data_IF_389760688186
#
_entry.id   IF_389760688186
#
_cell.length_a   1.000
_cell.length_b   1.000
_cell.length_c   1.000
_cell.angle_alpha   90.00
_cell.angle_beta   90.00
_cell.angle_gamma   90.00
#
_symmetry.space_group_name_H-M   'P 1'
#
loop_
_entity.id
_entity.type
_entity.pdbx_description
1 polymer ?
#
# COMPACT_ATOMS: atom_id res chain seq x y z
N UNK A 1 62.15 -13.76 -0.46
CA UNK A 1 60.49 -14.21 0.26
C UNK A 1 60.84 -15.52 0.60
N UNK A 2 60.87 -15.88 1.72
CA UNK A 2 60.67 -17.46 1.54
C UNK A 2 60.21 -18.25 1.37
N UNK A 3 60.30 -19.83 0.76
CA UNK A 3 59.32 -20.73 0.14
C UNK A 3 58.14 -20.71 1.66
N UNK A 4 58.40 -21.14 2.47
CA UNK A 4 57.19 -21.16 3.98
C UNK A 4 56.53 -19.81 3.86
N UNK A 5 56.88 -18.37 3.88
CA UNK A 5 56.43 -17.53 3.52
C UNK A 5 55.18 -17.43 2.59
N UNK A 6 55.88 -17.43 1.41
CA UNK A 6 54.80 -17.82 -0.05
C UNK A 6 53.51 -18.94 0.22
N UNK A 7 53.49 -19.99 0.77
CA UNK A 7 53.00 -21.37 1.47
C UNK A 7 51.79 -20.21 2.19
N UNK A 8 52.38 -19.79 3.24
CA UNK A 8 51.50 -19.24 4.70
C UNK A 8 50.45 -17.94 3.58
N UNK A 9 51.26 -17.32 2.59
CA UNK A 9 49.84 -16.69 2.10
C UNK A 9 48.87 -17.26 1.32
N UNK A 10 49.19 -18.01 0.50
CA UNK A 10 48.58 -19.01 0.12
C UNK A 10 47.37 -19.56 0.69
N UNK A 11 47.81 -20.30 1.26
CA UNK A 11 46.66 -20.92 2.74
C UNK A 11 45.55 -20.02 3.09
N UNK A 12 46.15 -19.19 3.35
CA UNK A 12 45.58 -18.05 4.75
C UNK A 12 44.07 -17.01 3.65
N UNK A 13 44.95 -17.14 1.85
CA UNK A 13 43.87 -16.83 1.30
C UNK A 13 42.57 -17.57 0.77
N UNK A 14 42.86 -18.47 0.48
CA UNK A 14 41.94 -20.02 0.16
C UNK A 14 40.96 -20.10 1.34
N UNK A 15 41.38 -19.96 2.90
CA UNK A 15 40.92 -19.73 3.71
C UNK A 15 39.73 -19.22 3.93
N UNK A 16 40.20 -17.36 3.34
CA UNK A 16 39.50 -16.39 3.61
C UNK A 16 38.37 -16.59 2.18
N UNK A 17 38.81 -16.51 1.03
CA UNK A 17 38.05 -17.15 -0.11
C UNK A 17 36.80 -18.38 0.30
N UNK A 18 37.28 -19.39 1.30
CA UNK A 18 36.21 -20.47 1.55
C UNK A 18 35.18 -19.54 2.09
N UNK A 19 35.83 -19.15 3.34
CA UNK A 19 34.85 -18.19 4.52
C UNK A 19 33.90 -17.38 3.85
N UNK A 20 34.23 -16.77 3.01
CA UNK A 20 33.33 -15.75 2.05
C UNK A 20 32.75 -16.51 1.15
N UNK A 21 32.62 -17.46 0.46
CA UNK A 21 32.40 -18.51 -0.29
C UNK A 21 30.92 -19.59 0.96
N UNK A 22 31.30 -19.86 1.80
CA UNK A 22 30.23 -20.48 2.45
C UNK A 22 29.52 -19.36 3.41
N UNK A 23 29.89 -18.18 3.27
CA UNK A 23 28.88 -17.12 4.02
C UNK A 23 27.78 -16.51 2.88
N UNK A 24 28.73 -16.60 1.26
CA UNK A 24 27.45 -16.11 0.68
C UNK A 24 26.49 -17.21 0.38
N UNK A 25 27.09 -18.76 0.17
CA UNK A 25 25.78 -20.18 0.62
C UNK A 25 24.85 -19.82 1.17
N UNK A 26 25.63 -19.55 2.45
CA UNK A 26 24.47 -19.94 4.12
C UNK A 26 24.15 -18.24 3.77
N UNK A 27 24.21 -17.38 3.57
CA UNK A 27 23.51 -15.89 3.75
C UNK A 27 22.35 -15.63 2.90
N UNK A 28 21.82 -16.48 1.78
CA UNK A 28 20.13 -16.52 1.08
C UNK A 28 19.62 -16.82 2.34
N UNK A 29 19.53 -15.74 2.76
CA UNK A 29 17.80 -15.25 3.63
C UNK A 29 16.65 -15.70 2.78
N UNK A 30 15.07 -15.92 2.99
CA UNK A 30 14.14 -15.68 2.55
C UNK A 30 14.02 -14.21 2.18
N UNK A 31 14.84 -13.19 2.57
CA UNK A 31 14.06 -11.87 1.61
C UNK A 31 14.32 -11.40 0.37
N UNK A 32 14.90 -12.46 -0.03
CA UNK A 32 14.30 -12.27 -1.69
C UNK A 32 12.83 -12.43 -2.52
N UNK A 33 11.95 -12.17 -1.68
CA UNK A 33 10.45 -12.71 -2.27
C UNK A 33 10.15 -11.18 -2.58
N UNK A 34 10.32 -10.17 -1.08
CA UNK A 34 9.85 -8.59 -1.15
C UNK A 34 10.71 -7.95 -2.40
N UNK A 35 12.09 -8.19 -2.74
CA UNK A 35 12.61 -7.27 -3.05
C UNK A 35 12.12 -7.63 -4.72
N UNK A 36 11.55 -9.12 -5.07
CA UNK A 36 11.51 -9.26 -6.34
C UNK A 36 10.12 -8.52 -6.71
N UNK A 37 9.31 -8.31 -5.49
CA UNK A 37 7.62 -7.90 -6.00
C UNK A 37 8.27 -6.25 -6.06
N UNK A 38 9.44 -6.12 -5.11
CA UNK A 38 9.82 -4.42 -5.64
C UNK A 38 10.42 -4.11 -7.02
N UNK A 39 11.24 -5.02 -7.74
CA UNK A 39 11.55 -4.82 -9.01
C UNK A 39 10.34 -5.56 -10.20
N UNK A 40 9.18 -5.78 -9.82
CA UNK A 40 7.88 -6.23 -10.77
C UNK A 40 7.06 -5.04 -10.55
N UNK A 41 7.27 -4.08 -9.26
CA UNK A 41 6.35 -3.03 -9.13
C UNK A 41 6.87 -1.47 -9.89
N UNK A 42 8.70 -1.59 -10.05
CA UNK A 42 9.13 -0.75 -10.76
C UNK A 42 8.91 -1.02 -12.29
N UNK A 43 9.29 -2.26 -12.74
CA UNK A 43 8.96 -2.27 -14.56
C UNK A 43 7.06 -1.83 -14.94
N UNK A 44 6.40 -2.54 -13.85
CA UNK A 44 5.33 -2.07 -14.31
C UNK A 44 5.17 -0.91 -14.27
N UNK A 45 5.92 0.01 -13.49
CA UNK A 45 5.55 1.19 -13.19
C UNK A 45 6.51 1.85 -14.37
N UNK A 46 7.41 1.67 -14.86
CA UNK A 46 8.07 1.94 -16.16
C UNK A 46 7.32 1.73 -17.43
N UNK A 47 6.41 0.26 -17.58
CA UNK A 47 5.71 0.40 -18.99
C UNK A 47 4.80 1.00 -19.04
N UNK A 48 4.15 1.52 -17.71
CA UNK A 48 2.95 2.73 -17.61
C UNK A 48 3.23 3.64 -18.15
N UNK A 49 4.46 4.22 -17.99
CA UNK A 49 5.22 5.53 -18.26
C UNK A 49 5.64 5.61 -19.85
N UNK A 50 6.05 4.38 -20.13
CA UNK A 50 6.71 4.66 -21.61
C UNK A 50 5.47 4.29 -22.34
N UNK A 51 4.53 3.03 -22.43
CA UNK A 51 3.91 2.56 -23.36
C UNK A 51 2.64 2.64 -23.21
N UNK A 52 2.10 3.59 -22.45
CA UNK A 52 0.49 4.10 -22.13
C UNK A 52 0.05 4.92 -23.34
N UNK A 53 -0.99 4.86 -24.13
CA UNK A 53 -1.61 5.52 -25.33
C UNK A 53 -1.36 7.39 -24.91
N UNK A 54 -1.89 7.53 -23.56
CA UNK A 54 -1.63 9.06 -23.18
C UNK A 54 0.00 9.34 -22.32
N UNK A 55 0.15 10.55 -21.96
CA UNK A 55 0.86 10.88 -20.96
C UNK A 55 0.11 10.44 -19.69
N UNK A 56 0.48 9.76 -18.73
CA UNK A 56 0.17 9.00 -17.63
C UNK A 56 0.50 10.00 -16.34
N UNK A 57 -0.69 10.20 -15.51
CA UNK A 57 -0.42 11.09 -14.30
C UNK A 57 -0.02 9.96 -13.25
N UNK A 58 1.36 9.97 -13.51
CA UNK A 58 2.58 9.03 -12.68
C UNK A 58 1.92 9.15 -10.77
N UNK A 59 1.09 10.57 -10.36
CA UNK A 59 1.04 11.02 -9.17
C UNK A 59 -0.53 10.00 -8.56
N UNK A 60 -1.14 9.96 -9.52
CA UNK A 60 -2.58 9.31 -9.63
C UNK A 60 -2.56 7.03 -9.68
N UNK A 61 -1.32 7.52 -10.66
CA UNK A 61 -0.89 6.03 -10.47
C UNK A 61 -0.43 5.21 -9.71
N UNK A 62 0.49 6.16 -9.02
CA UNK A 62 1.28 5.76 -7.70
C UNK A 62 0.35 5.52 -6.09
N UNK A 63 -0.72 6.68 -6.33
CA UNK A 63 -1.91 6.82 -5.30
C UNK A 63 -2.66 5.33 -5.39
N UNK A 64 -3.19 4.79 -6.42
CA UNK A 64 -4.13 4.18 -6.92
C UNK A 64 -3.39 2.87 -6.57
N UNK A 65 -1.89 2.30 -6.81
CA UNK A 65 -1.12 1.62 -6.66
C UNK A 65 -0.72 1.10 -5.03
N UNK A 66 -0.70 2.18 -4.51
CA UNK A 66 -1.11 1.71 -3.07
C UNK A 66 -2.20 1.69 -2.17
N UNK A 67 -3.06 2.49 -2.91
CA UNK A 67 -4.56 2.04 -2.27
C UNK A 67 -5.20 0.28 -2.81
N UNK A 68 -4.65 0.05 -3.74
CA UNK A 68 -4.73 -1.47 -4.23
C UNK A 68 -4.39 -2.26 -3.00
N UNK A 69 -3.01 -2.25 -2.94
CA UNK A 69 -1.98 -2.53 -1.72
C UNK A 69 -2.50 -2.73 -0.82
N UNK A 70 -2.96 -2.13 -0.12
CA UNK A 70 -3.67 -1.48 1.29
C UNK A 70 -5.16 -2.39 1.64
N UNK A 71 -6.33 -2.17 0.23
CA UNK A 71 -7.02 -3.04 0.42
C UNK A 71 -6.97 -4.44 0.10
N UNK A 72 -5.88 -4.61 -0.67
CA UNK A 72 -5.66 -6.86 -0.47
C UNK A 72 -5.33 -6.80 1.19
N UNK A 73 -4.76 -5.96 1.88
CA UNK A 73 -4.29 -6.47 3.25
C UNK A 73 -5.47 -6.37 4.15
N UNK A 74 -6.43 -5.85 4.32
CA UNK A 74 -7.81 -5.30 5.18
C UNK A 74 -8.65 -4.20 4.65
N UNK A 75 -9.99 -4.47 5.16
CA UNK A 75 -10.99 -3.54 4.65
C UNK A 75 -10.60 -1.78 4.95
N UNK A 76 -9.92 -1.67 6.08
CA UNK A 76 -9.79 -0.31 7.30
C UNK A 76 -8.34 0.12 6.64
N UNK A 77 -7.30 -0.76 6.54
CA UNK A 77 -6.22 0.01 5.85
C UNK A 77 -6.20 0.63 4.69
N UNK A 78 -6.27 2.09 4.62
CA UNK A 78 -6.25 3.47 3.71
C UNK A 78 -4.93 4.02 3.32
N UNK A 79 -4.74 4.18 1.79
CA UNK A 79 -3.89 5.58 1.94
C UNK A 79 -4.02 6.56 1.60
N UNK A 80 -3.98 7.74 2.42
CA UNK A 80 -4.18 8.86 2.29
C UNK A 80 -3.05 9.49 1.51
N UNK A 81 -3.51 10.66 -0.14
CA UNK A 81 -2.59 11.20 -0.46
C UNK A 81 -2.09 12.42 0.77
N UNK A 82 -1.44 13.32 0.13
CA UNK A 82 -0.90 14.87 1.82
C UNK A 82 -2.32 15.48 1.37
N UNK A 83 -2.63 15.78 0.36
CA UNK A 83 -4.17 16.78 0.63
C UNK A 83 -5.08 16.06 1.65
N UNK A 84 -5.04 14.81 1.23
CA UNK A 84 -6.24 13.97 1.86
C UNK A 84 -6.06 13.57 3.65
N UNK A 85 -4.79 13.76 3.78
CA UNK A 85 -4.20 13.51 5.32
C UNK A 85 -4.44 14.71 5.62
N UNK A 86 -4.27 15.66 5.31
CA UNK A 86 -4.44 17.20 5.88
C UNK A 86 -6.41 17.65 6.09
N UNK A 87 -7.14 17.06 5.48
CA UNK A 87 -8.51 16.95 5.07
C UNK A 87 -8.60 16.11 6.36
N UNK A 88 -7.89 15.13 6.74
CA UNK A 88 -8.33 14.26 7.83
C UNK A 88 -7.90 14.97 9.28
N UNK A 89 -6.70 15.43 9.28
CA UNK A 89 -6.37 16.17 10.24
C UNK A 89 -7.42 17.21 10.70
N UNK A 90 -7.79 17.73 9.95
CA UNK A 90 -9.40 19.23 10.03
C UNK A 90 -10.23 18.45 10.77
N UNK A 91 -10.31 17.11 10.13
CA UNK A 91 -12.37 16.53 10.41
C UNK A 91 -11.83 16.02 11.67
N UNK A 92 -10.56 15.48 12.66
CA UNK A 92 -10.18 15.17 13.85
C UNK A 92 -10.11 16.63 14.89
N UNK A 93 -9.56 17.59 14.48
CA UNK A 93 -9.53 18.95 14.65
C UNK A 93 -10.71 19.48 15.74
N UNK A 94 -11.98 18.98 14.34
CA UNK A 94 -13.02 19.71 15.04
C UNK A 94 -14.16 18.59 14.92
N UNK A 95 -14.42 17.55 15.51
CA UNK A 95 -15.26 16.18 15.71
C UNK A 95 -16.70 16.89 15.66
N UNK A 96 -17.52 16.62 14.82
CA UNK A 96 -19.10 16.52 14.76
C UNK A 96 -19.59 17.88 14.03
N UNK A 97 -18.62 18.37 13.01
CA UNK A 97 -19.27 19.09 11.66
C UNK A 97 -19.20 18.53 10.69
N UNK A 98 -20.62 18.04 10.32
CA UNK A 98 -20.53 17.09 8.99
C UNK A 98 -20.08 15.63 8.98
N UNK A 99 -20.77 14.76 10.39
CA UNK A 99 -20.73 13.82 10.61
C UNK A 99 -22.15 13.05 10.02
N UNK A 100 -22.14 12.37 9.20
CA UNK A 100 -23.55 11.73 8.40
C UNK A 100 -24.16 10.66 9.61
N UNK A 101 -23.46 10.08 10.63
CA UNK A 101 -23.69 9.32 11.49
C UNK A 101 -23.55 7.81 11.18
N UNK A 102 -22.73 7.24 10.24
CA UNK A 102 -22.77 6.05 9.30
C UNK A 102 -21.09 5.76 9.77
N UNK A 103 -21.41 4.58 9.98
CA UNK A 103 -20.32 3.85 10.28
C UNK A 103 -20.01 2.87 9.11
N UNK A 104 -19.09 2.85 8.28
CA UNK A 104 -18.53 2.63 6.92
C UNK A 104 -18.03 1.09 6.72
N UNK A 105 -17.95 0.70 5.81
CA UNK A 105 -16.67 -0.63 5.82
C UNK A 105 -16.63 -0.95 4.22
N UNK A 106 -15.74 -1.73 3.83
CA UNK A 106 -15.88 -2.45 2.10
C UNK A 106 -16.53 -3.67 2.29
N UNK A 107 -17.11 -3.49 1.45
CA UNK A 107 -18.01 -5.61 0.79
C UNK A 107 -17.55 -5.41 -0.41
N UNK A 108 -17.05 -6.23 -1.00
CA UNK A 108 -16.99 -6.59 -3.04
C UNK A 108 -16.98 -5.03 -3.77
N UNK A 109 -15.79 -4.44 -3.33
CA UNK A 109 -15.13 -3.53 -3.42
C UNK A 109 -15.84 -2.32 -3.43
N UNK A 110 -17.12 -2.36 -3.05
CA UNK A 110 -18.12 -1.30 -2.84
C UNK A 110 -18.16 -0.55 -1.07
N UNK A 111 -18.34 0.37 -1.11
CA UNK A 111 -18.69 0.83 0.37
C UNK A 111 -19.96 0.60 1.06
N UNK A 112 -19.90 -0.10 2.55
CA UNK A 112 -21.15 -0.81 3.06
C UNK A 112 -21.13 -0.27 3.98
N UNK A 113 -22.77 0.09 4.91
CA UNK A 113 -23.39 0.44 5.79
C UNK A 113 -23.28 -0.56 6.89
N UNK A 114 -22.35 -0.43 7.84
CA UNK A 114 -22.29 -1.34 9.00
C UNK A 114 -23.44 -1.03 9.88
N UNK A 115 -23.94 0.41 10.04
CA UNK A 115 -24.66 0.63 11.10
C UNK A 115 -24.76 2.69 10.91
N UNK A 116 -26.12 2.60 11.23
CA UNK A 116 -26.58 4.20 11.06
C UNK A 116 -27.03 4.95 12.83
N UNK A 117 -26.48 5.67 13.02
CA UNK A 117 -26.61 6.23 14.31
C UNK A 117 -27.84 7.13 14.56
N UNK A 118 -28.62 6.74 15.80
CA UNK A 118 -29.92 7.01 15.71
C UNK A 118 -30.04 8.75 15.50
N UNK A 119 -31.04 9.18 14.90
CA UNK A 119 -31.48 11.10 14.94
C UNK A 119 -30.27 11.45 13.93
N UNK A 120 -29.26 10.60 13.40
CA UNK A 120 -28.03 11.20 12.53
C UNK A 120 -28.79 11.53 11.64
N UNK A 121 -28.23 11.85 10.16
CA UNK A 121 -28.36 12.90 9.10
C UNK A 121 -28.71 11.58 8.20
N UNK A 122 -27.66 10.47 9.01
CA UNK A 122 -27.86 8.60 7.58
C UNK A 122 -29.40 8.63 8.22
N UNK A 123 -29.64 8.59 9.16
CA UNK A 123 -31.15 8.05 9.03
C UNK A 123 -32.81 9.01 8.21
N UNK A 124 -31.97 10.11 8.84
CA UNK A 124 -33.09 11.23 8.19
C UNK A 124 -33.47 11.27 6.49
N UNK A 125 -32.23 10.95 5.88
CA UNK A 125 -31.79 10.42 4.67
C UNK A 125 -32.29 9.25 4.19
N UNK A 126 -33.15 8.05 5.22
CA UNK A 126 -33.37 6.93 4.68
C UNK A 126 -32.16 6.11 4.39
N UNK A 127 -30.95 6.21 4.90
CA UNK A 127 -30.16 5.02 4.84
C UNK A 127 -29.85 4.18 6.08
N UNK A 128 -29.74 2.58 5.18
CA UNK A 128 -29.85 1.60 6.46
C UNK A 128 -28.64 0.92 6.52
N UNK A 129 -28.64 0.18 7.69
CA UNK A 129 -27.51 -0.77 7.55
C UNK A 129 -27.82 -2.09 6.04
N UNK A 130 -26.70 -2.37 5.79
CA UNK A 130 -26.30 -3.00 5.22
C UNK A 130 -26.51 -2.46 3.62
N UNK A 131 -26.60 -1.04 3.44
CA UNK A 131 -26.96 -0.74 2.32
C UNK A 131 -25.81 -0.76 1.75
N UNK A 132 -25.47 -1.01 0.17
CA UNK A 132 -24.23 -1.13 -0.71
C UNK A 132 -24.37 0.65 -1.31
N UNK A 133 -23.02 1.65 -1.12
CA UNK A 133 -22.66 2.99 -1.09
C UNK A 133 -22.48 2.61 -3.09
N UNK A 134 -22.83 3.25 -4.31
CA UNK A 134 -21.88 2.72 -5.34
C UNK A 134 -21.54 4.01 -5.70
N UNK A 135 -21.26 5.47 -5.34
CA UNK A 135 -21.30 6.28 -5.44
C UNK A 135 -20.88 7.75 -4.38
N UNK A 136 -19.69 8.21 -3.71
CA UNK A 136 -20.13 9.10 -3.25
C UNK A 136 -19.68 10.79 -3.81
N UNK A 137 -19.96 11.41 -3.46
CA UNK A 137 -19.90 12.71 -4.27
C UNK A 137 -19.66 13.21 -5.98
N UNK A 138 -20.21 12.05 -6.17
CA UNK A 138 -20.05 11.86 -7.86
C UNK A 138 -18.48 10.85 -8.64
N UNK A 139 -18.28 10.29 -7.57
CA UNK A 139 -17.08 9.26 -7.72
C UNK A 139 -17.59 7.70 -7.30
N UNK A 140 -17.04 7.52 -7.80
CA UNK A 140 -17.42 5.21 -7.54
C UNK A 140 -16.78 5.35 -6.46
N UNK A 141 -17.50 4.61 -5.47
CA UNK A 141 -16.58 4.04 -4.24
C UNK A 141 -16.01 2.68 -4.74
N UNK A 142 -16.08 2.57 -5.74
CA UNK A 142 -15.11 0.66 -5.72
C UNK A 142 -13.66 1.57 -6.03
N UNK A 143 -13.33 2.51 -6.39
CA UNK A 143 -11.74 2.92 -6.20
C UNK A 143 -11.48 4.18 -4.92
N UNK A 144 -12.47 4.14 -4.40
CA UNK A 144 -12.57 4.52 -2.88
C UNK A 144 -11.80 3.89 -1.69
N UNK A 145 -10.86 4.19 -0.91
CA UNK A 145 -10.99 3.35 0.60
C UNK A 145 -12.33 4.33 1.50
N UNK A 146 -12.54 3.33 2.32
CA UNK A 146 -13.28 3.13 3.53
C UNK A 146 -12.71 5.06 4.33
N UNK A 147 -10.94 5.67 4.24
CA UNK A 147 -11.01 6.21 4.78
C UNK A 147 -11.34 7.81 4.09
N UNK A 148 -11.64 7.77 2.85
CA UNK A 148 -12.09 8.73 1.90
C UNK A 148 -13.38 8.92 1.82
N UNK A 149 -14.16 7.70 1.77
CA UNK A 149 -15.89 7.99 2.31
C UNK A 149 -16.25 8.99 3.31
#
# INVERSE_FOLDING_TARGET
>A
MNRAARIGIFSLSVVIFCYAGIGHVLGRTSDDKAYKSLTVYGEVLQKIQQDYVDDPNMRTVTAGALHGLLESLDPQSSYLTPREYEEYKKKIASPGTGETGLTLSKRFGYIIVLSVLPDSPGVKAGIRSGDLLESVGGFTTRDMSVGQA
#
